data_IF_468726563437
#
_entry.id   IF_468726563437
#
_cell.length_a   1.000
_cell.length_b   1.000
_cell.length_c   1.000
_cell.angle_alpha   90.00
_cell.angle_beta   90.00
_cell.angle_gamma   90.00
#
_symmetry.space_group_name_H-M   'P 1'
#
loop_
_entity.id
_entity.type
_entity.pdbx_description
1 polymer ?
#
# COMPACT_ATOMS: atom_id res chain seq x y z
N UNK A 1 4.25 32.89 15.09
CA UNK A 1 4.99 33.43 13.50
C UNK A 1 5.48 31.66 13.08
N UNK A 2 4.69 30.91 13.02
CA UNK A 2 6.36 29.35 12.55
C UNK A 2 4.80 28.44 11.55
N UNK A 3 3.67 29.22 11.29
CA UNK A 3 3.24 28.32 9.82
C UNK A 3 3.31 29.13 8.75
N UNK A 4 3.63 29.94 8.40
CA UNK A 4 4.29 30.22 7.22
C UNK A 4 5.63 30.08 6.40
N UNK A 5 6.12 29.35 6.72
CA UNK A 5 7.42 28.67 6.94
C UNK A 5 7.45 27.38 5.70
N UNK A 6 6.72 26.82 6.08
CA UNK A 6 6.14 25.35 5.25
C UNK A 6 5.53 25.09 4.48
N UNK A 7 4.53 26.78 3.91
CA UNK A 7 4.26 26.78 3.21
C UNK A 7 4.58 27.21 1.85
N UNK A 8 6.02 28.07 2.22
CA UNK A 8 6.91 29.25 1.22
C UNK A 8 8.18 27.30 0.54
N UNK A 9 8.35 26.61 1.05
CA UNK A 9 8.93 25.38 0.46
C UNK A 9 7.90 24.82 -0.77
N UNK A 10 6.92 24.85 -0.66
CA UNK A 10 6.03 24.26 -1.91
C UNK A 10 5.78 25.26 -3.02
N UNK A 11 6.01 26.15 -3.00
CA UNK A 11 5.80 27.57 -4.24
C UNK A 11 6.87 28.40 -4.24
N UNK A 12 8.00 27.56 -3.59
CA UNK A 12 9.69 28.23 -3.71
C UNK A 12 10.51 27.92 -5.76
N UNK A 13 9.35 26.54 -6.06
CA UNK A 13 10.70 26.06 -7.17
C UNK A 13 9.44 26.77 -8.66
N UNK A 14 8.48 27.42 -8.52
CA UNK A 14 7.92 27.97 -9.69
C UNK A 14 8.26 29.98 -9.78
N UNK A 15 9.60 30.50 -9.24
CA UNK A 15 9.97 31.60 -9.67
C UNK A 15 11.50 31.93 -9.96
N UNK A 16 12.07 30.97 -10.71
CA UNK A 16 13.27 31.72 -10.66
C UNK A 16 14.05 30.92 -11.81
N UNK A 17 13.38 30.80 -13.00
CA UNK A 17 14.09 29.57 -14.28
C UNK A 17 14.60 30.95 -14.66
N UNK A 18 15.90 31.49 -15.16
CA UNK A 18 16.15 32.62 -15.89
C UNK A 18 17.51 32.81 -15.62
N UNK A 19 18.22 31.91 -16.41
CA UNK A 19 20.06 32.30 -16.92
C UNK A 19 20.75 31.08 -16.06
N UNK A 20 21.52 30.32 -16.87
CA UNK A 20 22.58 29.99 -17.17
C UNK A 20 22.87 28.52 -16.00
N UNK A 21 23.14 27.39 -17.42
CA UNK A 21 24.31 27.05 -17.29
C UNK A 21 24.11 25.04 -16.89
N UNK A 22 23.84 24.10 -17.75
CA UNK A 22 23.74 22.85 -18.09
C UNK A 22 25.27 22.31 -16.62
N UNK A 23 24.89 21.14 -16.41
CA UNK A 23 25.89 19.91 -16.00
C UNK A 23 25.16 18.54 -15.70
N UNK A 24 24.82 17.84 -16.95
CA UNK A 24 24.96 16.48 -16.71
C UNK A 24 24.17 15.80 -15.56
N UNK A 25 23.14 15.08 -15.98
CA UNK A 25 22.27 13.66 -15.34
C UNK A 25 21.97 13.01 -16.69
N UNK A 26 22.17 12.61 -18.01
CA UNK A 26 22.87 11.41 -18.82
C UNK A 26 22.04 10.56 -18.34
N UNK A 27 20.92 10.10 -17.57
CA UNK A 27 20.97 8.61 -17.72
C UNK A 27 20.46 7.96 -18.69
N UNK A 28 20.97 7.37 -19.52
CA UNK A 28 20.40 6.06 -20.78
C UNK A 28 19.18 5.73 -20.50
N UNK A 29 17.91 5.78 -20.49
CA UNK A 29 16.93 4.98 -20.26
C UNK A 29 17.03 4.77 -21.99
N UNK A 30 17.51 2.99 -22.20
CA UNK A 30 16.59 2.86 -23.24
C UNK A 30 14.95 2.72 -22.52
N UNK A 31 14.26 3.44 -23.40
CA UNK A 31 12.73 3.54 -24.15
C UNK A 31 12.57 2.02 -24.26
N UNK A 32 12.17 1.30 -22.96
CA UNK A 32 11.06 -0.09 -23.51
C UNK A 32 9.90 0.85 -23.24
N UNK A 33 9.20 0.97 -24.04
CA UNK A 33 7.38 1.30 -24.04
C UNK A 33 7.35 -0.02 -22.74
N UNK A 34 6.09 0.67 -21.66
CA UNK A 34 6.20 -0.62 -20.63
C UNK A 34 5.11 -1.11 -21.84
N UNK A 35 4.61 -2.65 -21.68
CA UNK A 35 3.63 -3.53 -22.01
C UNK A 35 2.39 -3.28 -21.96
N UNK A 36 1.72 -2.66 -20.77
CA UNK A 36 0.60 -2.19 -20.32
C UNK A 36 0.37 -0.93 -19.55
N UNK A 37 -0.49 -0.09 -19.85
CA UNK A 37 -0.93 0.93 -19.23
C UNK A 37 -1.86 0.72 -17.90
N UNK A 38 -1.44 1.14 -16.83
CA UNK A 38 -2.10 0.75 -15.48
C UNK A 38 -3.03 2.42 -15.63
N UNK A 39 -4.06 2.12 -15.15
CA UNK A 39 -5.37 2.94 -15.00
C UNK A 39 -5.10 4.23 -14.00
N UNK A 40 -5.46 5.29 -14.19
CA UNK A 40 -5.16 6.13 -13.59
C UNK A 40 -6.24 6.88 -12.46
N UNK A 41 -7.49 5.80 -13.06
CA UNK A 41 -8.71 5.94 -11.72
C UNK A 41 -8.62 4.90 -10.40
N UNK A 42 -7.90 4.06 -10.30
CA UNK A 42 -7.52 3.04 -9.41
C UNK A 42 -6.96 3.68 -8.05
N UNK A 43 -6.03 4.55 -8.47
CA UNK A 43 -4.70 5.15 -7.48
C UNK A 43 -6.09 6.51 -6.91
N UNK A 44 -6.46 6.80 -7.66
CA UNK A 44 -7.32 8.01 -7.03
C UNK A 44 -8.44 7.36 -6.21
N UNK A 45 -9.13 6.35 -6.22
CA UNK A 45 -10.21 5.93 -5.61
C UNK A 45 -9.61 5.15 -4.17
N UNK A 46 -8.31 4.73 -4.63
CA UNK A 46 -7.38 3.94 -3.11
C UNK A 46 -6.64 5.12 -2.82
N UNK A 47 -6.30 6.54 -3.23
CA UNK A 47 -6.46 7.33 -2.40
C UNK A 47 -7.42 8.52 -1.10
N UNK A 48 -8.71 8.17 -2.11
CA UNK A 48 -9.90 8.75 -1.66
C UNK A 48 -10.18 7.99 -0.04
N UNK A 49 -10.01 6.69 -0.07
CA UNK A 49 -10.90 5.43 0.35
C UNK A 49 -9.31 5.64 1.86
N UNK A 50 -8.13 5.45 1.17
CA UNK A 50 -6.84 5.81 2.32
C UNK A 50 -6.87 6.74 3.70
N UNK A 51 -7.59 8.41 2.95
CA UNK A 51 -8.06 9.32 3.76
C UNK A 51 -9.03 8.70 5.14
N UNK A 52 -10.23 8.16 4.64
CA UNK A 52 -11.43 7.36 5.55
C UNK A 52 -10.66 6.19 6.32
N UNK A 53 -10.04 5.50 5.52
CA UNK A 53 -9.04 4.36 6.87
C UNK A 53 -8.21 4.92 7.64
N UNK A 54 -7.45 5.55 7.00
CA UNK A 54 -6.39 6.48 7.94
C UNK A 54 -7.03 6.83 9.41
N UNK A 55 -8.40 7.15 9.96
CA UNK A 55 -8.79 7.18 11.15
C UNK A 55 -9.13 6.03 11.96
N UNK A 56 -9.39 5.29 11.20
CA UNK A 56 -9.49 3.80 11.60
C UNK A 56 -8.35 3.22 11.94
N UNK A 57 -7.32 3.00 11.03
CA UNK A 57 -6.18 2.73 11.25
C UNK A 57 -5.53 3.61 12.80
N UNK A 58 -5.26 4.96 12.92
CA UNK A 58 -5.28 5.52 13.89
C UNK A 58 -5.77 4.97 14.91
N UNK A 59 -7.06 4.73 15.36
CA UNK A 59 -7.80 4.25 16.11
C UNK A 59 -7.57 2.42 16.34
N UNK A 60 -7.23 1.67 15.25
CA UNK A 60 -6.95 0.08 15.85
C UNK A 60 -5.30 -0.03 16.41
N UNK A 61 -4.40 0.92 15.52
CA UNK A 61 -3.00 1.15 16.52
C UNK A 61 -3.31 1.56 17.56
N UNK A 62 -3.86 2.54 18.48
CA UNK A 62 -4.26 3.07 19.69
C UNK A 62 -4.95 2.28 20.17
N UNK A 63 -6.07 1.35 19.92
CA UNK A 63 -6.84 0.36 20.54
C UNK A 63 -5.39 -1.05 21.41
N UNK A 64 -4.74 -1.14 19.94
CA UNK A 64 -3.71 -2.51 20.31
C UNK A 64 -2.89 -2.16 20.75
N UNK A 65 -2.47 -0.77 20.92
CA UNK A 65 -1.06 0.09 22.43
C UNK A 65 -1.45 0.01 23.54
N UNK A 66 -3.12 0.16 23.80
CA UNK A 66 -3.60 0.33 25.12
C UNK A 66 -4.03 -1.16 25.83
N UNK A 67 -4.49 -2.24 24.41
CA UNK A 67 -4.22 -3.46 25.11
C UNK A 67 -2.82 -4.26 25.16
N UNK A 68 -2.28 -4.04 24.66
CA UNK A 68 -0.72 -4.19 25.19
C UNK A 68 -0.14 -3.32 26.46
N UNK A 69 -0.36 -2.06 26.75
CA UNK A 69 -0.55 -1.69 27.80
C UNK A 69 -1.37 -2.17 29.40
N UNK A 70 -2.19 -2.41 28.88
CA UNK A 70 -3.58 -3.25 29.80
C UNK A 70 -2.85 -4.44 30.39
N UNK A 71 -2.13 -5.16 29.32
CA UNK A 71 -1.64 -6.63 29.91
C UNK A 71 -0.17 -6.03 30.06
N UNK A 72 0.41 -5.18 29.63
CA UNK A 72 1.72 -4.70 30.38
C UNK A 72 1.85 -4.47 31.75
N UNK A 73 0.51 -3.95 32.04
CA UNK A 73 0.23 -3.98 33.76
C UNK A 73 0.61 -5.09 34.93
N UNK A 74 1.70 -6.18 34.28
CA UNK A 74 2.08 -7.19 35.20
C UNK A 74 3.58 -7.13 35.17
N UNK A 75 4.28 -6.28 33.91
CA UNK A 75 5.48 -5.99 34.57
C UNK A 75 6.02 -4.65 33.32
N UNK A 76 6.54 -3.68 34.37
CA UNK A 76 7.37 -2.44 33.74
C UNK A 76 8.88 -2.65 33.03
N UNK A 77 8.57 -2.29 31.50
CA UNK A 77 9.87 -1.72 31.13
C UNK A 77 9.92 -0.53 29.99
N UNK A 78 9.85 0.67 30.13
CA UNK A 78 9.79 1.96 29.65
C UNK A 78 11.16 1.65 28.48
N UNK A 79 10.65 1.41 27.41
CA UNK A 79 11.65 1.87 26.37
C UNK A 79 11.52 1.54 25.06
N UNK A 80 10.99 2.68 24.01
CA UNK A 80 11.24 2.58 22.90
C UNK A 80 11.26 3.98 21.67
N UNK A 81 11.80 4.67 21.91
CA UNK A 81 11.65 5.97 21.31
C UNK A 81 10.98 6.13 19.47
N UNK A 82 10.72 7.43 19.40
CA UNK A 82 10.17 8.10 18.38
C UNK A 82 11.17 8.22 17.30
N UNK A 83 12.07 7.47 17.06
CA UNK A 83 12.79 7.32 16.03
C UNK A 83 12.82 7.01 14.66
N UNK A 84 11.98 8.76 13.79
CA UNK A 84 12.42 8.52 12.29
C UNK A 84 13.44 8.10 11.61
N UNK A 85 13.40 6.56 11.19
CA UNK A 85 14.26 6.45 10.14
C UNK A 85 13.67 5.90 8.63
N UNK A 86 14.44 6.27 7.99
CA UNK A 86 14.99 6.66 6.76
C UNK A 86 15.08 5.25 5.51
N UNK A 87 13.84 4.89 4.91
CA UNK A 87 14.02 4.26 3.56
C UNK A 87 14.99 2.98 3.58
N UNK A 88 14.25 1.58 4.24
CA UNK A 88 14.77 0.51 3.52
C UNK A 88 14.08 -0.77 4.14
N UNK A 89 13.30 -1.29 3.41
CA UNK A 89 12.43 -2.48 4.10
C UNK A 89 11.95 -2.69 4.50
N UNK A 90 10.65 -2.02 4.78
CA UNK A 90 9.33 -1.91 5.79
C UNK A 90 9.82 -3.27 7.16
N UNK A 91 9.37 -2.39 8.73
CA UNK A 91 10.06 -3.24 9.47
C UNK A 91 8.46 -3.85 9.79
N UNK A 92 9.05 -5.03 10.69
CA UNK A 92 7.24 -6.32 10.20
C UNK A 92 5.99 -5.57 10.81
N UNK A 93 6.24 -4.31 11.94
CA UNK A 93 5.03 -3.54 12.43
C UNK A 93 4.73 -2.64 11.16
N UNK A 94 6.05 -1.95 10.28
CA UNK A 94 5.32 -1.09 9.23
C UNK A 94 4.77 -2.19 8.36
N UNK A 95 4.72 -3.01 7.98
CA UNK A 95 4.40 -4.41 6.89
C UNK A 95 2.92 -4.40 7.83
N UNK A 96 2.51 -4.67 9.29
CA UNK A 96 1.30 -4.92 9.77
C UNK A 96 0.50 -3.72 9.48
N UNK A 97 0.95 -2.34 10.07
CA UNK A 97 0.39 -1.19 9.62
C UNK A 97 -0.17 -1.12 8.41
N UNK A 98 0.89 -0.84 7.26
CA UNK A 98 0.45 -1.09 5.89
C UNK A 98 -0.87 -2.15 5.26
N UNK A 99 -0.89 -3.54 6.16
CA UNK A 99 -1.69 -4.50 5.48
C UNK A 99 -2.90 -3.67 6.30
N UNK A 100 -2.94 -3.96 7.57
CA UNK A 100 -4.26 -3.42 8.10
C UNK A 100 -5.12 -2.11 7.00
N UNK A 101 -3.88 -1.17 6.75
CA UNK A 101 -4.93 0.07 5.64
C UNK A 101 -5.25 -0.65 4.27
N UNK A 102 -4.66 -1.81 4.18
CA UNK A 102 -5.40 -2.45 3.00
C UNK A 102 -6.23 -2.77 2.81
N UNK A 103 -6.40 -3.67 4.27
CA UNK A 103 -7.50 -4.89 4.71
C UNK A 103 -8.62 -3.43 4.70
N UNK A 104 -8.66 -1.80 5.36
CA UNK A 104 -9.38 -1.21 5.12
C UNK A 104 -10.15 -0.93 3.88
N UNK A 105 -8.77 -0.48 3.24
CA UNK A 105 -9.39 -0.27 1.53
C UNK A 105 -10.17 -1.11 1.23
N UNK A 106 -9.98 -2.68 0.93
CA UNK A 106 -10.45 -4.74 0.59
C UNK A 106 -11.82 -3.86 1.11
N UNK A 107 -12.28 -3.67 2.53
CA UNK A 107 -13.74 -3.79 2.75
C UNK A 107 -14.50 -2.89 2.30
N UNK A 108 -13.46 -1.23 2.16
CA UNK A 108 -14.29 -0.11 1.76
C UNK A 108 -14.70 -0.99 0.40
N UNK A 109 -14.01 -1.30 -1.21
CA UNK A 109 -14.17 -1.72 -1.94
C UNK A 109 -14.83 -2.52 -2.10
N UNK A 110 -15.60 -3.22 -1.33
CA UNK A 110 -16.21 -4.48 -1.39
C UNK A 110 -15.06 -5.49 -2.47
N UNK A 111 -13.78 -5.22 -1.95
CA UNK A 111 -13.06 -6.66 -1.94
C UNK A 111 -12.36 -7.99 -1.21
N UNK A 112 -13.26 -8.44 -0.36
CA UNK A 112 -12.89 -9.12 1.03
C UNK A 112 -14.29 -10.25 0.95
N UNK A 113 -14.43 -11.44 0.89
CA UNK A 113 -15.15 -12.15 1.76
C UNK A 113 -15.91 -12.05 2.92
N UNK A 114 -16.87 -13.10 3.05
CA UNK A 114 -17.48 -13.44 4.06
C UNK A 114 -16.84 -13.34 5.52
N UNK A 115 -15.70 -13.64 5.56
CA UNK A 115 -14.56 -13.83 6.87
C UNK A 115 -13.77 -12.46 6.82
N UNK A 116 -14.02 -11.67 6.04
CA UNK A 116 -13.21 -10.47 5.34
C UNK A 116 -11.61 -10.67 4.98
N UNK A 117 -11.61 -12.19 4.44
CA UNK A 117 -10.22 -12.05 3.60
C UNK A 117 -10.58 -11.33 2.24
N UNK A 118 -8.96 -11.11 1.66
CA UNK A 118 -9.61 -10.54 0.48
C UNK A 118 -10.14 -11.47 -0.84
N UNK A 119 -10.34 -11.12 -2.37
CA UNK A 119 -11.45 -11.81 -2.94
C UNK A 119 -10.88 -11.49 -3.79
N UNK A 120 -10.84 -12.99 -5.07
CA UNK A 120 -10.06 -12.45 -6.12
C UNK A 120 -10.85 -11.38 -7.44
N UNK A 121 -12.17 -11.36 -7.37
CA UNK A 121 -13.22 -10.63 -7.65
C UNK A 121 -12.86 -9.48 -7.75
N UNK A 122 -13.07 -9.05 -6.28
CA UNK A 122 -13.12 -7.85 -5.79
C UNK A 122 -11.43 -6.89 -5.94
N UNK A 123 -10.43 -8.00 -6.03
CA UNK A 123 -9.40 -7.38 -6.41
C UNK A 123 -8.92 -6.94 -7.81
N UNK A 124 -8.91 -7.81 -8.41
CA UNK A 124 -9.43 -7.53 -9.97
C UNK A 124 -10.37 -6.36 -10.57
N UNK A 125 -11.27 -6.54 -9.85
CA UNK A 125 -12.23 -4.98 -10.14
C UNK A 125 -11.44 -3.66 -9.67
N UNK A 126 -11.20 -3.71 -8.23
CA UNK A 126 -10.03 -2.96 -7.76
C UNK A 126 -9.19 -2.35 -8.67
N UNK A 127 -7.58 -2.95 -9.23
CA UNK A 127 -6.96 -2.94 -9.86
C UNK A 127 -7.60 -2.52 -11.07
N UNK A 128 -8.05 -2.66 -11.83
CA UNK A 128 -8.86 -2.82 -12.99
C UNK A 128 -9.49 -1.36 -13.82
N UNK A 129 -10.07 -1.24 -12.41
CA UNK A 129 -11.02 0.07 -12.54
C UNK A 129 -10.76 1.12 -13.61
N UNK A 130 -11.78 1.65 -14.30
CA UNK A 130 -11.17 3.29 -15.14
C UNK A 130 -10.05 2.73 -16.02
N UNK A 131 -9.89 1.36 -16.61
CA UNK A 131 -8.65 0.72 -17.38
C UNK A 131 -9.47 0.46 -18.50
N UNK A 132 -8.59 0.64 -19.50
CA UNK A 132 -8.99 0.19 -21.14
C UNK A 132 -7.94 -1.07 -21.75
N UNK A 133 -6.53 -0.78 -20.88
CA UNK A 133 -5.79 -1.45 -21.40
C UNK A 133 -6.13 -2.86 -20.76
N UNK A 134 -6.23 -3.77 -22.21
CA UNK A 134 -6.78 -5.14 -21.99
C UNK A 134 -5.43 -5.81 -21.73
N UNK A 135 -4.09 -5.98 -22.13
CA UNK A 135 -3.30 -6.52 -21.41
C UNK A 135 -2.70 -6.30 -19.84
N UNK A 136 -2.94 -5.58 -19.56
CA UNK A 136 -3.05 -4.89 -18.13
C UNK A 136 -3.72 -5.83 -17.28
N UNK A 137 -5.61 -5.58 -17.82
CA UNK A 137 -5.96 -6.16 -17.30
C UNK A 137 -6.08 -7.60 -17.36
N UNK A 138 -5.45 -7.99 -18.22
CA UNK A 138 -5.34 -9.85 -18.60
C UNK A 138 -3.55 -10.10 -17.32
N UNK A 139 -2.99 -9.39 -17.36
CA UNK A 139 -1.94 -9.55 -16.33
C UNK A 139 -2.23 -10.05 -15.12
N UNK A 140 -2.79 -8.73 -14.51
CA UNK A 140 -3.70 -8.22 -13.24
C UNK A 140 -4.75 -9.63 -12.87
N UNK A 141 -5.33 -10.37 -13.55
CA UNK A 141 -6.26 -11.05 -13.63
C UNK A 141 -5.44 -12.55 -13.08
N UNK A 142 -4.55 -12.95 -14.36
CA UNK A 142 -3.47 -13.67 -14.11
C UNK A 142 -3.04 -13.63 -12.37
N UNK A 143 -2.27 -12.68 -12.20
CA UNK A 143 -1.66 -12.45 -11.11
C UNK A 143 -2.60 -12.51 -10.01
N UNK A 144 -3.71 -11.87 -10.01
CA UNK A 144 -4.66 -12.12 -8.58
C UNK A 144 -4.64 -13.35 -8.22
N UNK A 145 -5.34 -14.38 -9.36
CA UNK A 145 -5.39 -15.58 -9.15
C UNK A 145 -4.43 -16.35 -8.63
N UNK A 146 -3.24 -16.36 -9.35
CA UNK A 146 -2.01 -16.69 -8.97
C UNK A 146 -1.67 -16.79 -7.42
N UNK A 147 -1.34 -15.00 -6.54
CA UNK A 147 -1.56 -14.84 -5.60
C UNK A 147 -2.46 -15.62 -4.92
N UNK A 148 -3.30 -15.01 -4.49
CA UNK A 148 -4.66 -15.78 -3.81
C UNK A 148 -4.71 -17.40 -3.73
N UNK A 149 -4.44 -17.79 -4.84
CA UNK A 149 -4.23 -19.73 -4.43
C UNK A 149 -2.70 -19.59 -3.64
N UNK A 150 -2.11 -19.44 -3.33
CA UNK A 150 -0.93 -19.27 -1.93
C UNK A 150 -1.92 -19.12 -1.38
N UNK A 151 -2.53 -17.69 -0.84
CA UNK A 151 -2.74 -16.90 0.64
C UNK A 151 -4.16 -17.63 0.97
N UNK A 152 -5.05 -18.28 -0.05
CA UNK A 152 -6.00 -19.60 0.97
C UNK A 152 -5.59 -20.69 1.43
N UNK A 153 -4.19 -21.04 1.41
CA UNK A 153 -3.64 -22.13 2.17
C UNK A 153 -3.38 -22.15 3.51
N UNK A 154 -2.77 -20.17 3.61
CA UNK A 154 -2.54 -19.93 4.75
C UNK A 154 -3.78 -19.37 5.57
N UNK A 155 -4.94 -18.93 4.49
CA UNK A 155 -6.29 -18.42 5.61
C UNK A 155 -6.97 -19.75 5.93
N UNK A 156 -6.71 -21.11 5.08
CA UNK A 156 -7.52 -22.54 5.46
C UNK A 156 -6.74 -22.64 7.07
N UNK A 157 -5.61 -22.74 6.90
CA UNK A 157 -4.51 -23.26 8.18
C UNK A 157 -4.65 -22.35 9.26
N UNK A 158 -4.97 -21.12 8.80
CA UNK A 158 -5.00 -20.28 9.96
C UNK A 158 -6.52 -18.81 10.32
N UNK A 159 -6.88 -19.39 9.75
CA UNK A 159 -8.89 -18.28 10.19
C UNK A 159 -8.79 -17.58 10.73
N UNK A 160 -8.53 -18.16 12.46
CA UNK A 160 -8.34 -17.51 13.67
C UNK A 160 -7.55 -17.16 14.18
N UNK A 161 -6.35 -16.47 13.74
CA UNK A 161 -5.27 -15.53 14.20
C UNK A 161 -5.62 -14.44 13.95
N UNK A 162 -5.27 -13.59 15.07
CA UNK A 162 -5.69 -12.42 15.02
C UNK A 162 -4.77 -11.73 14.15
N UNK A 163 -5.21 -10.28 13.38
CA UNK A 163 -4.56 -9.89 12.65
C UNK A 163 -4.23 -10.60 11.35
N UNK A 164 -4.72 -11.20 11.32
CA UNK A 164 -4.17 -12.86 9.71
C UNK A 164 -4.66 -11.81 8.92
N UNK A 165 -5.87 -11.32 9.07
CA UNK A 165 -6.59 -10.26 7.74
C UNK A 165 -5.62 -8.94 6.86
N UNK A 166 -5.07 -8.58 8.24
CA UNK A 166 -4.07 -6.96 7.59
C UNK A 166 -2.92 -8.42 6.71
N UNK A 167 -2.31 -9.28 7.52
CA UNK A 167 -1.11 -9.64 6.99
C UNK A 167 -1.48 -10.35 5.29
N UNK A 168 -2.61 -10.92 5.09
CA UNK A 168 -2.90 -11.61 4.16
C UNK A 168 -2.89 -10.38 3.17
N UNK A 169 -3.70 -9.00 3.28
CA UNK A 169 -3.96 -8.08 2.65
C UNK A 169 -2.65 -7.72 2.01
N UNK A 170 -1.58 -7.46 2.87
CA UNK A 170 -0.12 -7.09 2.70
C UNK A 170 -0.01 -8.02 1.63
N UNK A 171 0.52 -9.22 2.35
CA UNK A 171 1.22 -10.80 1.32
C UNK A 171 0.35 -10.64 0.05
N UNK A 172 -0.84 -10.46 -0.42
CA UNK A 172 -1.65 -10.50 -1.88
C UNK A 172 -1.22 -9.00 -2.24
N UNK A 173 -0.97 -7.96 -1.71
CA UNK A 173 -0.99 -6.94 -2.23
C UNK A 173 0.69 -6.69 -2.68
N UNK A 174 1.52 -7.58 -2.49
CA UNK A 174 3.38 -7.31 -2.82
C UNK A 174 3.25 -8.27 -3.73
N UNK A 175 2.67 -9.42 -3.65
CA UNK A 175 2.51 -10.83 -4.79
C UNK A 175 1.67 -9.98 -5.90
N UNK A 176 0.69 -9.65 -5.91
CA UNK A 176 -0.18 -9.15 -7.41
C UNK A 176 0.80 -7.97 -8.07
N UNK A 177 1.35 -6.86 -7.09
CA UNK A 177 2.28 -5.91 -7.54
C UNK A 177 3.33 -6.40 -8.11
N UNK A 178 3.98 -7.62 -7.71
CA UNK A 178 5.55 -8.08 -8.11
C UNK A 178 5.16 -8.76 -9.64
N UNK A 179 4.00 -9.92 -9.60
CA UNK A 179 3.27 -10.49 -10.71
C UNK A 179 3.38 -9.57 -11.78
N UNK A 180 2.26 -8.73 -11.78
CA UNK A 180 1.93 -7.45 -12.89
C UNK A 180 3.41 -6.83 -13.39
N UNK A 181 4.05 -6.57 -12.08
CA UNK A 181 5.47 -5.52 -12.95
C UNK A 181 6.17 -6.61 -13.49
N UNK A 182 6.46 -8.11 -13.02
CA UNK A 182 7.21 -9.43 -14.04
C UNK A 182 6.36 -9.25 -15.44
N UNK A 183 5.36 -9.29 -16.14
CA UNK A 183 4.61 -9.13 -17.13
C UNK A 183 4.73 -7.95 -17.89
N UNK A 184 4.28 -6.69 -17.11
CA UNK A 184 4.12 -5.29 -17.78
C UNK A 184 5.58 -4.77 -18.11
N UNK A 185 6.65 -4.94 -17.41
CA UNK A 185 7.85 -4.46 -16.72
C UNK A 185 7.62 -3.55 -16.04
N UNK A 186 9.01 -2.83 -15.18
CA UNK A 186 8.61 -1.92 -14.15
C UNK A 186 7.79 -0.76 -14.87
N UNK A 187 6.28 -0.41 -13.88
CA UNK A 187 5.56 0.29 -13.94
C UNK A 187 6.01 1.56 -13.28
#
# INVERSE_FOLDING_TARGET
MKQLLFFALLVACAAAASTFNQLSLRKNQSKASPRCKAPAVSPQRVEKVINQCQDEVKLAIIQEALDSLQNAKEEEKLQHGIQRFKRQTFSDDEKKIAGCLLQCVYRQVKAVDQLGFPEAQGLIKLYTEGGDDEEYRNATTKAVHSCMATSSRVIAERYQEPGLACNIAYDVFECVTNEVAKYCGKI
#
